data_IF_981535409159
#
_entry.id   IF_981535409159
#
_cell.length_a   1.000
_cell.length_b   1.000
_cell.length_c   1.000
_cell.angle_alpha   90.00
_cell.angle_beta   90.00
_cell.angle_gamma   90.00
#
_symmetry.space_group_name_H-M   'P 1'
#
loop_
_entity.id
_entity.type
_entity.pdbx_description
1 polymer ?
#
# COMPACT_ATOMS: atom_id res chain seq x y z
N UNK A 1 3.27 -18.59 17.84
CA UNK A 1 1.84 -18.94 17.64
C UNK A 1 0.38 -18.11 18.34
N UNK A 2 0.11 -17.52 17.20
CA UNK A 2 -0.78 -16.32 17.86
C UNK A 2 -2.11 -17.05 18.57
N UNK A 3 -2.24 -15.77 19.71
CA UNK A 3 -3.18 -15.81 20.69
C UNK A 3 -4.70 -15.54 20.07
N UNK A 4 -5.72 -15.77 20.21
CA UNK A 4 -7.30 -15.54 19.92
C UNK A 4 -7.07 -13.74 19.86
N UNK A 5 -6.60 -13.22 21.18
CA UNK A 5 -7.14 -11.57 20.87
C UNK A 5 -5.93 -11.15 20.28
N UNK A 6 -4.92 -11.82 20.17
CA UNK A 6 -3.56 -10.57 19.07
C UNK A 6 -4.31 -11.45 17.57
N UNK A 7 -4.93 -12.33 17.33
CA UNK A 7 -5.72 -12.46 15.57
C UNK A 7 -6.70 -11.62 15.32
N UNK A 8 -7.63 -11.28 16.90
CA UNK A 8 -9.06 -10.20 16.68
C UNK A 8 -8.13 -8.98 16.82
N UNK A 9 -7.32 -8.93 17.38
CA UNK A 9 -6.29 -7.13 17.56
C UNK A 9 -6.07 -7.00 16.36
N UNK A 10 -5.46 -7.98 15.56
CA UNK A 10 -4.82 -7.73 13.97
C UNK A 10 -5.95 -7.22 13.15
N UNK A 11 -6.81 -8.15 13.21
CA UNK A 11 -8.47 -8.11 12.32
C UNK A 11 -8.97 -6.84 11.98
N UNK A 12 -9.06 -6.02 13.96
CA UNK A 12 -9.41 -5.06 13.74
C UNK A 12 -8.91 -4.01 13.11
N UNK A 13 -7.72 -3.89 13.29
CA UNK A 13 -6.58 -2.48 13.15
C UNK A 13 -6.54 -2.58 11.48
N UNK A 14 -6.73 -3.95 10.85
CA UNK A 14 -6.36 -3.68 9.40
C UNK A 14 -7.64 -3.05 8.87
N UNK A 15 -8.73 -3.82 9.55
CA UNK A 15 -9.82 -3.49 8.88
C UNK A 15 -10.23 -2.04 8.89
N UNK A 16 -9.71 -1.36 10.25
CA UNK A 16 -9.88 0.33 10.39
C UNK A 16 -8.72 0.61 9.20
N UNK A 17 -7.89 0.25 9.00
CA UNK A 17 -7.00 0.75 7.97
C UNK A 17 -7.29 0.76 6.57
N UNK A 18 -7.99 -0.72 6.22
CA UNK A 18 -8.81 0.02 4.62
C UNK A 18 -9.97 0.60 4.94
N UNK A 19 -10.66 1.06 5.81
CA UNK A 19 -11.74 2.11 6.02
C UNK A 19 -11.01 3.71 6.01
N UNK A 20 -10.28 3.92 7.03
CA UNK A 20 -9.89 5.05 6.83
C UNK A 20 -8.81 5.46 5.67
N UNK A 21 -7.85 4.19 5.18
CA UNK A 21 -7.35 4.27 3.51
C UNK A 21 -8.50 4.81 2.63
N UNK A 22 -9.01 4.20 2.39
CA UNK A 22 -10.30 4.45 1.59
C UNK A 22 -10.58 6.41 1.65
N UNK A 23 -11.27 6.55 3.42
CA UNK A 23 -11.40 7.30 3.03
C UNK A 23 -10.62 8.54 2.85
N UNK A 24 -9.43 8.61 3.33
CA UNK A 24 -8.44 9.68 3.07
C UNK A 24 -8.06 9.63 1.86
N UNK A 25 -8.09 8.67 1.01
CA UNK A 25 -7.79 8.67 -0.65
C UNK A 25 -8.94 9.17 -1.39
N UNK A 26 -9.89 9.33 -0.97
CA UNK A 26 -11.04 9.76 -1.63
C UNK A 26 -11.04 11.02 -1.03
N UNK A 27 -10.59 11.73 -0.07
CA UNK A 27 -10.56 12.83 0.44
C UNK A 27 -9.44 13.82 -0.67
N UNK A 28 -8.52 13.07 -0.71
CA UNK A 28 -7.46 13.75 -1.65
C UNK A 28 -7.20 13.71 -3.07
N UNK A 29 -8.35 12.51 -3.58
CA UNK A 29 -8.71 12.47 -5.08
C UNK A 29 -9.87 13.76 -5.29
N UNK A 30 -10.70 13.82 -4.01
CA UNK A 30 -11.83 15.02 -4.82
C UNK A 30 -11.18 16.52 -4.42
N UNK A 31 -10.22 16.49 -3.76
CA UNK A 31 -9.39 17.98 -3.60
C UNK A 31 -8.49 18.22 -4.83
N UNK A 32 -7.78 16.94 -5.62
CA UNK A 32 -7.12 17.58 -6.20
C UNK A 32 -7.94 17.12 -7.83
N UNK A 33 -8.49 16.35 -8.11
CA UNK A 33 -9.67 16.92 -9.12
C UNK A 33 -10.39 18.06 -9.03
N UNK A 34 -10.68 18.72 -7.76
CA UNK A 34 -11.41 20.19 -7.84
C UNK A 34 -10.06 21.11 -8.42
N UNK A 35 -9.06 20.95 -7.93
CA UNK A 35 -7.78 21.50 -8.43
C UNK A 35 -7.29 21.44 -10.27
N UNK A 36 -7.87 20.50 -10.51
CA UNK A 36 -7.47 20.07 -12.11
C UNK A 36 -5.90 19.66 -11.93
N UNK A 37 -5.32 19.23 -10.75
CA UNK A 37 -4.13 18.58 -10.49
C UNK A 37 -3.64 17.09 -10.49
N UNK A 38 -3.21 16.89 -12.07
CA UNK A 38 -2.99 15.90 -12.71
C UNK A 38 -2.44 14.92 -12.04
N UNK A 39 -1.15 15.72 -10.83
CA UNK A 39 0.07 15.11 -10.80
C UNK A 39 -0.62 14.36 -9.12
N UNK A 40 -1.15 15.62 -8.34
CA UNK A 40 -1.46 15.11 -7.21
C UNK A 40 -2.56 13.82 -7.64
N UNK A 41 -3.56 13.61 -8.16
CA UNK A 41 -4.60 12.77 -9.02
C UNK A 41 -3.73 11.34 -8.76
N UNK A 42 -2.60 11.17 -9.43
CA UNK A 42 -1.82 10.19 -9.83
C UNK A 42 -1.27 9.71 -8.84
N UNK A 43 -0.37 10.33 -8.23
CA UNK A 43 0.06 10.46 -6.84
C UNK A 43 -0.58 9.65 -5.42
N UNK A 44 -1.88 10.58 -5.52
CA UNK A 44 -2.76 10.02 -4.34
C UNK A 44 -3.14 8.44 -4.84
N UNK A 45 -3.52 8.28 -6.16
CA UNK A 45 -4.33 7.21 -6.19
C UNK A 45 -3.31 6.43 -6.38
N UNK A 46 -1.57 6.17 -6.51
CA UNK A 46 -0.58 4.67 -6.08
C UNK A 46 -0.75 5.01 -4.83
N UNK A 47 -0.26 6.05 -3.97
CA UNK A 47 -0.56 5.84 -2.31
C UNK A 47 -1.58 4.84 -2.14
N UNK A 48 -3.07 5.61 -2.32
CA UNK A 48 -4.10 4.80 -1.79
C UNK A 48 -4.19 3.53 -2.31
N UNK A 49 -3.92 3.09 -3.46
CA UNK A 49 -4.08 2.00 -3.79
C UNK A 49 -2.69 0.85 -3.13
N UNK A 50 -1.59 1.29 -3.00
CA UNK A 50 -0.82 0.78 -2.09
C UNK A 50 -1.32 0.62 -0.66
N UNK A 51 -1.79 1.45 -0.36
CA UNK A 51 -2.43 0.97 1.51
C UNK A 51 -3.76 -0.15 1.21
N UNK A 52 -4.36 0.43 0.72
CA UNK A 52 -5.80 -0.98 0.65
C UNK A 52 -4.93 -2.36 0.50
N UNK A 53 -3.99 -2.39 -0.72
CA UNK A 53 -3.81 -3.41 -1.05
C UNK A 53 -2.87 -4.26 -0.08
N UNK A 54 -2.39 -3.50 0.69
CA UNK A 54 -1.63 -4.08 1.70
C UNK A 54 -2.59 -4.86 3.08
N UNK A 55 -3.27 -3.74 3.45
CA UNK A 55 -4.29 -3.49 4.70
C UNK A 55 -5.10 -4.80 4.37
N UNK A 56 -5.32 -5.06 2.92
CA UNK A 56 -6.45 -5.66 2.54
C UNK A 56 -5.63 -7.42 2.31
N UNK A 57 -4.34 -7.22 1.93
CA UNK A 57 -3.40 -8.84 2.00
C UNK A 57 -3.75 -8.97 3.19
N UNK A 58 -3.10 -8.61 4.40
CA UNK A 58 -3.36 -8.91 5.60
C UNK A 58 -4.64 -9.32 6.08
N UNK A 59 -5.35 -8.48 5.67
CA UNK A 59 -6.49 -9.03 6.46
C UNK A 59 -6.89 -10.60 5.85
N UNK A 60 -7.31 -10.51 4.58
CA UNK A 60 -7.24 -12.28 3.62
C UNK A 60 -5.89 -13.13 4.12
N UNK A 61 -5.64 -12.86 4.41
CA UNK A 61 -4.48 -13.85 4.75
C UNK A 61 -4.11 -14.77 6.52
N UNK A 62 -4.96 -13.41 7.02
CA UNK A 62 -5.14 -14.09 8.52
C UNK A 62 -6.59 -14.17 8.44
N UNK A 63 -7.65 -14.09 7.91
CA UNK A 63 -9.16 -14.68 8.01
C UNK A 63 -9.24 -15.76 7.36
N UNK A 64 -8.09 -16.67 5.92
CA UNK A 64 -8.38 -17.47 5.60
C UNK A 64 -7.86 -18.77 6.25
N UNK A 65 -8.81 -19.64 6.56
CA UNK A 65 -8.18 -21.20 6.92
C UNK A 65 -7.75 -22.37 5.89
N UNK A 66 -8.02 -22.29 5.03
CA UNK A 66 -7.21 -23.21 3.61
C UNK A 66 -5.92 -22.99 3.62
N UNK A 67 -5.18 -24.11 4.17
CA UNK A 67 -3.56 -23.96 3.49
C UNK A 67 -3.02 -23.41 2.06
N UNK A 68 -3.98 -24.36 1.18
CA UNK A 68 -3.60 -23.54 -0.11
C UNK A 68 -3.44 -22.03 -0.16
N UNK A 69 -4.67 -21.46 -0.18
CA UNK A 69 -5.21 -20.11 0.01
C UNK A 69 -3.84 -19.32 1.18
N UNK A 70 -3.81 -19.58 1.89
CA UNK A 70 -2.76 -19.00 3.41
C UNK A 70 -1.66 -19.45 2.43
N UNK A 71 -0.86 -19.98 1.55
CA UNK A 71 0.72 -19.86 1.15
C UNK A 71 0.27 -18.84 0.02
N UNK A 72 -0.48 -18.78 -1.35
CA UNK A 72 -0.53 -17.94 -1.84
C UNK A 72 -0.58 -16.31 -1.54
N UNK A 73 -1.53 -15.98 -0.29
CA UNK A 73 -1.77 -14.63 0.42
C UNK A 73 -0.76 -14.35 1.25
N UNK A 74 0.13 -15.40 2.04
CA UNK A 74 1.59 -15.18 2.59
C UNK A 74 2.15 -14.24 1.67
N UNK A 75 2.16 -14.61 0.12
CA UNK A 75 2.99 -14.07 -0.31
C UNK A 75 2.78 -12.67 -1.04
N UNK A 76 1.32 -12.39 -1.31
CA UNK A 76 0.76 -10.84 -1.41
C UNK A 76 0.66 -10.14 -0.50
N UNK A 77 0.63 -10.85 1.02
CA UNK A 77 0.94 -10.09 2.14
C UNK A 77 1.97 -9.51 2.56
N UNK A 78 2.94 -10.26 2.18
CA UNK A 78 4.37 -9.90 2.74
C UNK A 78 5.05 -8.68 1.48
N UNK A 79 4.59 -8.80 0.13
CA UNK A 79 4.79 -8.11 -1.19
C UNK A 79 4.21 -6.67 -1.23
N UNK A 80 2.93 -7.11 -0.42
CA UNK A 80 2.15 -5.27 -0.07
C UNK A 80 2.96 -4.31 0.60
N UNK A 81 3.97 -5.01 1.60
CA UNK A 81 4.73 -3.88 1.96
C UNK A 81 5.35 -3.42 1.50
N UNK A 82 6.38 -4.23 0.29
CA UNK A 82 7.31 -3.22 -0.52
C UNK A 82 6.70 -2.73 -1.63
N UNK A 83 5.15 -3.27 -1.73
CA UNK A 83 4.79 -2.16 -2.65
C UNK A 83 3.92 -0.33 -1.93
N UNK A 84 3.65 -0.92 -0.45
CA UNK A 84 2.93 0.50 0.11
C UNK A 84 4.51 1.15 0.43
N UNK A 85 5.42 1.15 0.36
CA UNK A 85 6.56 2.29 0.90
C UNK A 85 7.22 2.72 -0.29
N UNK A 86 6.93 2.26 -1.80
CA UNK A 86 7.28 3.17 -2.81
C UNK A 86 6.14 3.55 -2.99
N UNK A 87 4.80 3.59 -2.59
CA UNK A 87 3.39 4.22 -2.48
C UNK A 87 3.64 5.24 -1.85
N UNK A 88 4.00 5.23 -0.83
CA UNK A 88 4.54 6.00 0.12
C UNK A 88 5.36 7.50 -0.53
N UNK A 89 6.52 6.82 -0.60
CA UNK A 89 7.38 8.10 -1.52
C UNK A 89 6.60 8.68 -2.48
N UNK A 90 5.44 8.23 -3.17
CA UNK A 90 5.32 8.59 -4.47
C UNK A 90 4.63 9.98 -4.54
N UNK A 91 3.76 10.11 -4.03
CA UNK A 91 3.48 11.85 -3.85
C UNK A 91 4.02 12.50 -3.32
N UNK A 92 5.12 12.10 -2.10
CA UNK A 92 6.23 12.85 -1.70
C UNK A 92 7.30 13.28 -2.71
N UNK A 93 7.77 12.54 -3.70
CA UNK A 93 8.62 12.56 -4.73
C UNK A 93 7.71 13.48 -5.67
N UNK A 94 6.57 13.36 -5.90
CA UNK A 94 6.16 14.03 -7.14
C UNK A 94 5.73 15.23 -6.92
N UNK A 95 5.14 16.20 -5.56
CA UNK A 95 4.23 16.89 -5.12
C UNK A 95 5.44 18.03 -4.09
N UNK A 96 6.66 17.18 -3.64
CA UNK A 96 7.52 18.32 -2.55
C UNK A 96 9.14 18.36 -3.46
N UNK A 97 9.51 17.05 -4.51
CA UNK A 97 10.60 16.73 -5.18
C UNK A 97 10.97 17.45 -6.37
N UNK A 98 12.15 18.05 -7.16
CA UNK A 98 12.18 18.27 -8.21
C UNK A 98 13.31 18.13 -8.72
N UNK A 99 13.57 17.81 -10.08
CA UNK A 99 14.36 17.97 -10.97
C UNK A 99 14.93 16.58 -10.82
N UNK A 100 16.68 16.04 -11.13
CA UNK A 100 17.30 14.77 -10.91
C UNK A 100 16.84 14.12 -9.63
N UNK A 101 16.68 14.37 -8.58
CA UNK A 101 16.27 13.94 -6.93
C UNK A 101 15.05 13.65 -7.26
N UNK A 102 14.18 14.26 -7.83
CA UNK A 102 12.83 13.34 -7.90
C UNK A 102 12.89 11.68 -8.78
N UNK A 103 13.36 12.29 -9.68
CA UNK A 103 13.73 11.01 -10.64
C UNK A 103 14.39 9.66 -9.96
N UNK A 104 15.35 10.49 -9.51
CA UNK A 104 16.15 9.31 -8.54
C UNK A 104 15.67 8.52 -7.42
N UNK A 105 15.09 8.71 -6.79
CA UNK A 105 13.88 8.42 -5.58
C UNK A 105 13.44 7.91 -6.14
N UNK A 106 12.04 7.84 -7.07
CA UNK A 106 10.90 7.19 -7.56
C UNK A 106 11.72 5.67 -8.63
N UNK A 107 12.99 5.87 -9.43
CA UNK A 107 13.50 4.86 -9.76
C UNK A 107 13.95 3.97 -8.69
N UNK A 108 14.65 4.70 -7.52
CA UNK A 108 15.31 3.51 -6.69
C UNK A 108 14.25 2.92 -5.71
N UNK A 109 12.96 3.23 -5.38
CA UNK A 109 12.30 2.72 -4.61
C UNK A 109 11.69 2.14 -5.38
N UNK A 110 11.36 2.34 -6.55
CA UNK A 110 10.11 1.36 -7.56
C UNK A 110 11.46 0.49 -8.01
N UNK A 111 12.27 0.26 -7.87
CA UNK A 111 13.31 -0.88 -8.26
C UNK A 111 13.62 -1.56 -7.27
N UNK A 112 13.62 -1.18 -5.81
CA UNK A 112 13.77 -1.91 -4.46
C UNK A 112 12.37 -2.62 -3.89
N UNK A 113 11.06 -1.73 -4.97
CA UNK A 113 9.66 -2.68 -4.38
C UNK A 113 10.04 -3.76 -5.47
N UNK A 114 10.21 -3.41 -6.90
CA UNK A 114 9.97 -4.63 -7.37
C UNK A 114 10.89 -6.09 -7.25
N UNK A 115 11.85 -5.54 -6.79
CA UNK A 115 12.85 -6.77 -6.19
C UNK A 115 12.55 -7.29 -5.43
N UNK A 116 12.00 -6.24 -4.35
CA UNK A 116 11.54 -7.07 -3.12
C UNK A 116 10.30 -8.06 -3.20
N UNK A 117 9.70 -7.44 -4.20
CA UNK A 117 8.07 -8.49 -4.53
C UNK A 117 8.64 -10.13 -5.59
N UNK A 118 9.53 -9.28 -6.66
CA UNK A 118 10.37 -10.87 -6.80
C UNK A 118 11.11 -11.77 -5.99
N UNK A 119 11.77 -11.23 -4.97
CA UNK A 119 12.36 -12.30 -4.22
C UNK A 119 11.19 -12.95 -3.22
N UNK A 120 10.62 -12.47 -3.34
CA UNK A 120 9.55 -12.90 -2.18
C UNK A 120 8.23 -14.08 -2.92
N UNK A 121 7.97 -14.29 -4.16
CA UNK A 121 7.55 -14.84 -5.05
C UNK A 121 8.59 -16.45 -4.80
#
# INVERSE_FOLDING_TARGET
>A
MYTKGEQIANSITHGLGILFGIAALVVLLVFSISKKDTISIVAFSIYGACLILMYLSSTLYHSVKSERAKKILRVFDHSSIYLFIAGTYTPIALLTMEGKLRIGIMIGIWSIAIFGVIFKI
#
